data_IF_118871634735
#
_entry.id   IF_118871634735
#
_cell.length_a   1.000
_cell.length_b   1.000
_cell.length_c   1.000
_cell.angle_alpha   90.00
_cell.angle_beta   90.00
_cell.angle_gamma   90.00
#
_symmetry.space_group_name_H-M   'P 1'
#
loop_
_entity.id
_entity.type
_entity.pdbx_description
1 polymer ?
#
# COMPACT_ATOMS: atom_id res chain seq x y z
N UNK A 1 37.07 -31.96 -12.10
CA UNK A 1 37.31 -30.49 -10.93
C UNK A 1 36.75 -29.73 -12.08
N UNK A 2 36.53 -29.58 -13.31
CA UNK A 2 35.08 -28.65 -14.53
C UNK A 2 33.90 -28.84 -13.75
N UNK A 3 33.50 -30.07 -13.53
CA UNK A 3 32.02 -30.03 -13.01
C UNK A 3 31.44 -29.52 -12.38
N UNK A 4 32.17 -28.99 -10.94
CA UNK A 4 31.63 -28.15 -10.45
C UNK A 4 31.76 -26.66 -9.99
N UNK A 5 32.48 -26.30 -11.18
CA UNK A 5 32.98 -24.87 -12.10
C UNK A 5 31.69 -24.36 -12.57
N UNK A 6 31.33 -25.56 -13.63
CA UNK A 6 30.17 -25.22 -14.29
C UNK A 6 28.41 -25.33 -13.72
N UNK A 7 28.75 -26.04 -12.52
CA UNK A 7 27.59 -26.18 -11.94
C UNK A 7 27.20 -25.17 -11.46
N UNK A 8 28.32 -24.59 -10.51
CA UNK A 8 28.96 -22.66 -9.78
C UNK A 8 28.00 -22.28 -10.63
N UNK A 9 28.78 -21.66 -11.68
CA UNK A 9 28.44 -20.68 -12.80
C UNK A 9 26.61 -20.38 -13.26
N UNK A 10 26.38 -21.60 -13.20
CA UNK A 10 24.76 -22.26 -13.45
C UNK A 10 24.05 -21.58 -12.46
N UNK A 11 24.45 -21.87 -11.81
CA UNK A 11 23.68 -21.58 -10.13
C UNK A 11 23.69 -20.39 -9.59
N UNK A 12 24.61 -19.68 -9.90
CA UNK A 12 25.36 -18.22 -9.72
C UNK A 12 24.09 -17.09 -10.59
N UNK A 13 24.00 -17.70 -11.80
CA UNK A 13 23.53 -17.24 -13.24
C UNK A 13 21.79 -17.31 -12.56
N UNK A 14 21.53 -18.45 -12.11
CA UNK A 14 20.12 -18.89 -11.99
C UNK A 14 19.45 -17.71 -10.45
N UNK A 15 20.36 -18.01 -9.30
CA UNK A 15 20.40 -16.74 -8.03
C UNK A 15 20.62 -15.61 -8.31
N UNK A 16 21.05 -15.00 -9.46
CA UNK A 16 20.99 -13.41 -9.97
C UNK A 16 19.68 -13.34 -10.66
N UNK A 17 18.75 -14.35 -11.58
CA UNK A 17 17.77 -14.38 -12.15
C UNK A 17 16.76 -14.39 -11.10
N UNK A 18 16.75 -14.82 -9.73
CA UNK A 18 15.89 -14.79 -9.16
C UNK A 18 15.87 -13.87 -8.08
N UNK A 19 16.97 -13.24 -7.98
CA UNK A 19 17.04 -12.30 -7.06
C UNK A 19 16.36 -11.06 -7.75
N UNK A 20 15.98 -10.64 -9.09
CA UNK A 20 15.33 -9.76 -10.18
C UNK A 20 14.26 -10.04 -10.06
N UNK A 21 13.66 -11.29 -10.38
CA UNK A 21 12.34 -11.67 -10.46
C UNK A 21 11.19 -11.10 -10.15
N UNK A 22 10.02 -10.46 -10.95
CA UNK A 22 8.75 -9.78 -10.08
C UNK A 22 8.73 -10.34 -8.62
N UNK A 23 8.37 -9.33 -7.58
CA UNK A 23 8.26 -9.88 -6.65
C UNK A 23 6.84 -10.76 -6.15
N UNK A 24 5.88 -10.62 -7.50
CA UNK A 24 4.44 -11.26 -7.54
C UNK A 24 4.74 -12.83 -7.82
N UNK A 25 5.88 -12.99 -9.00
CA UNK A 25 5.81 -14.11 -9.35
C UNK A 25 7.03 -15.31 -8.31
N UNK A 26 7.60 -14.85 -7.22
CA UNK A 26 8.39 -15.49 -6.71
C UNK A 26 7.21 -16.48 -5.52
N UNK A 27 6.12 -16.00 -5.42
CA UNK A 27 5.53 -17.05 -4.76
C UNK A 27 4.63 -17.91 -5.23
N UNK A 28 4.74 -18.10 -6.69
CA UNK A 28 3.97 -18.88 -7.20
C UNK A 28 4.66 -20.17 -7.50
N UNK A 29 3.69 -21.60 -7.93
CA UNK A 29 4.61 -22.84 -7.57
C UNK A 29 5.78 -22.27 -9.45
N UNK A 30 5.21 -21.61 -10.06
CA UNK A 30 5.79 -21.13 -11.40
C UNK A 30 7.06 -21.00 -11.42
N UNK A 31 7.32 -19.93 -9.79
CA UNK A 31 8.93 -19.62 -9.98
C UNK A 31 10.11 -20.57 -9.90
N UNK A 32 9.32 -21.65 -9.30
CA UNK A 32 10.58 -22.91 -9.58
C UNK A 32 10.42 -23.59 -10.86
N UNK A 33 9.42 -23.60 -11.49
CA UNK A 33 9.23 -24.30 -12.79
C UNK A 33 10.27 -23.43 -13.18
N UNK A 34 9.78 -22.19 -13.75
CA UNK A 34 10.28 -21.11 -14.38
C UNK A 34 12.04 -21.60 -14.45
N UNK A 35 12.86 -21.19 -13.07
CA UNK A 35 14.08 -21.41 -12.84
C UNK A 35 14.35 -22.96 -12.88
N UNK A 36 13.66 -23.88 -12.64
CA UNK A 36 14.22 -25.17 -13.64
C UNK A 36 14.04 -25.34 -15.10
N UNK A 37 13.19 -24.91 -15.44
CA UNK A 37 13.12 -25.02 -16.80
C UNK A 37 14.19 -23.34 -17.72
N UNK A 38 14.71 -22.76 -17.18
CA UNK A 38 16.08 -22.19 -17.35
C UNK A 38 17.21 -22.57 -17.14
N UNK A 39 17.07 -23.22 -16.35
CA UNK A 39 18.85 -24.30 -15.59
C UNK A 39 18.58 -25.66 -17.12
N UNK A 40 17.14 -26.12 -17.36
CA UNK A 40 17.57 -27.17 -18.13
C UNK A 40 17.52 -26.82 -19.55
N UNK A 41 17.12 -25.61 -20.26
CA UNK A 41 17.50 -24.54 -21.36
C UNK A 41 19.05 -24.15 -21.23
N UNK A 42 19.41 -24.12 -20.08
CA UNK A 42 21.29 -23.52 -20.02
C UNK A 42 21.91 -24.60 -20.25
N UNK A 43 21.57 -25.98 -19.54
CA UNK A 43 22.43 -27.45 -20.02
C UNK A 43 22.12 -27.88 -21.47
N UNK A 44 20.76 -27.84 -21.94
CA UNK A 44 20.49 -27.98 -23.22
C UNK A 44 21.50 -27.39 -24.09
N UNK A 45 21.41 -26.02 -24.26
CA UNK A 45 22.39 -25.24 -25.31
C UNK A 45 23.61 -25.62 -24.64
N UNK A 46 24.35 -25.65 -23.82
CA UNK A 46 25.62 -26.37 -23.30
C UNK A 46 26.23 -27.37 -23.92
N UNK A 47 25.23 -28.30 -24.27
CA UNK A 47 25.29 -29.84 -24.76
C UNK A 47 25.14 -29.75 -25.89
N UNK A 48 24.24 -29.02 -26.87
CA UNK A 48 24.49 -28.14 -28.31
C UNK A 48 25.53 -27.62 -28.62
N UNK A 49 26.18 -26.48 -27.94
CA UNK A 49 27.42 -25.94 -28.67
C UNK A 49 28.83 -26.59 -28.18
N UNK A 50 28.32 -27.60 -27.87
CA UNK A 50 30.30 -28.75 -27.18
C UNK A 50 30.26 -29.75 -28.06
N UNK A 51 31.67 -30.00 -28.81
CA UNK A 51 32.39 -30.38 -30.14
C UNK A 51 31.63 -32.06 -29.65
N UNK A 52 31.67 -32.13 -28.40
CA UNK A 52 31.83 -33.51 -28.13
C UNK A 52 29.93 -33.95 -27.74
N UNK A 53 28.97 -33.36 -27.57
CA UNK A 53 27.94 -33.49 -27.62
C UNK A 53 27.35 -33.45 -25.87
N UNK A 54 28.92 -33.17 -25.15
CA UNK A 54 28.77 -32.90 -23.65
C UNK A 54 29.13 -31.70 -23.09
N UNK A 55 28.31 -31.23 -22.16
CA UNK A 55 28.50 -29.93 -21.49
C UNK A 55 30.09 -29.17 -21.26
N UNK A 56 30.95 -28.87 -21.60
CA UNK A 56 32.29 -28.62 -21.22
C UNK A 56 32.08 -26.93 -20.56
N UNK A 57 33.24 -26.36 -19.77
CA UNK A 57 33.03 -24.65 -19.51
C UNK A 57 33.04 -24.05 -20.09
N UNK A 58 33.48 -24.04 -21.28
CA UNK A 58 33.71 -23.24 -22.33
C UNK A 58 32.31 -23.01 -23.02
N UNK A 59 31.63 -24.36 -23.41
CA UNK A 59 29.73 -24.00 -23.82
C UNK A 59 29.02 -23.87 -22.60
N UNK A 60 29.07 -23.93 -21.78
CA UNK A 60 28.21 -23.50 -20.54
C UNK A 60 28.48 -21.92 -20.60
N UNK A 61 29.51 -21.08 -20.32
CA UNK A 61 29.99 -19.82 -20.66
C UNK A 61 29.03 -19.34 -21.96
N UNK A 62 29.42 -19.96 -23.13
CA UNK A 62 28.71 -19.54 -24.35
C UNK A 62 27.32 -19.78 -23.91
N UNK A 63 26.64 -21.02 -23.23
CA UNK A 63 25.43 -20.63 -23.18
C UNK A 63 24.44 -19.74 -22.63
N UNK A 64 25.25 -19.52 -20.90
CA UNK A 64 24.86 -18.33 -20.52
C UNK A 64 25.02 -16.67 -20.95
N UNK A 65 25.71 -16.38 -22.11
CA UNK A 65 26.08 -15.37 -23.07
C UNK A 65 25.14 -15.63 -23.98
N UNK A 66 24.33 -16.69 -24.25
CA UNK A 66 23.56 -16.71 -25.07
C UNK A 66 21.87 -16.45 -24.65
N UNK A 67 22.05 -16.64 -23.06
CA UNK A 67 20.91 -16.49 -22.72
C UNK A 67 20.80 -14.91 -22.50
N UNK A 68 21.09 -14.12 -22.42
CA UNK A 68 21.80 -13.31 -22.01
C UNK A 68 21.65 -12.53 -20.61
N UNK A 69 21.53 -11.00 -20.38
CA UNK A 69 22.02 -10.89 -18.72
C UNK A 69 20.66 -11.09 -18.13
N UNK A 70 20.68 -11.42 -16.90
CA UNK A 70 19.80 -11.51 -15.69
C UNK A 70 18.88 -10.18 -16.18
N UNK A 71 19.01 -9.49 -16.18
CA UNK A 71 18.13 -7.97 -16.67
C UNK A 71 16.90 -8.56 -17.86
N UNK A 72 17.55 -8.97 -18.72
CA UNK A 72 16.99 -9.24 -19.75
C UNK A 72 15.76 -10.17 -19.76
N UNK A 73 16.31 -11.06 -19.29
CA UNK A 73 15.02 -12.58 -18.51
C UNK A 73 14.11 -11.83 -17.80
N UNK A 74 14.36 -11.22 -16.66
CA UNK A 74 13.38 -10.74 -15.60
C UNK A 74 12.63 -9.81 -16.80
N UNK A 75 12.62 -8.82 -17.25
CA UNK A 75 11.84 -7.99 -17.82
C UNK A 75 10.86 -8.48 -19.17
N UNK A 76 11.16 -9.47 -19.40
CA UNK A 76 9.79 -11.03 -20.39
C UNK A 76 9.02 -10.48 -18.83
N UNK A 77 8.98 -11.28 -17.54
CA UNK A 77 8.65 -11.71 -16.35
C UNK A 77 7.70 -10.00 -15.97
N UNK A 78 8.49 -8.81 -15.98
CA UNK A 78 7.65 -7.43 -15.87
C UNK A 78 6.92 -7.18 -16.43
N UNK A 79 6.84 -7.99 -17.87
CA UNK A 79 5.89 -6.94 -19.24
C UNK A 79 4.51 -8.21 -18.94
N UNK A 80 4.05 -8.52 -18.15
CA UNK A 80 3.37 -9.49 -18.02
C UNK A 80 1.72 -8.56 -18.78
N UNK A 81 1.24 -7.30 -18.23
CA UNK A 81 0.12 -6.98 -18.55
C UNK A 81 0.68 -6.12 -20.03
N UNK A 82 -0.70 -5.77 -20.66
CA UNK A 82 -0.89 -4.83 -22.11
C UNK A 82 -0.57 -3.56 -21.63
N UNK A 83 0.37 -2.70 -22.32
CA UNK A 83 0.60 -1.10 -21.75
C UNK A 83 -0.90 -0.39 -22.51
N UNK A 84 -1.80 0.13 -21.46
CA UNK A 84 -2.11 1.21 -22.00
C UNK A 84 -1.84 2.67 -21.69
N UNK A 85 -1.56 3.23 -22.09
CA UNK A 85 -0.09 4.50 -21.49
C UNK A 85 0.85 4.17 -20.64
N UNK A 86 1.15 4.60 -19.43
CA UNK A 86 1.89 4.15 -18.38
C UNK A 86 1.13 3.06 -17.50
N UNK A 87 -0.30 2.85 -17.65
CA UNK A 87 -0.74 1.90 -16.15
C UNK A 87 -1.47 0.66 -17.86
N UNK A 88 -1.17 -0.60 -17.11
CA UNK A 88 -1.83 -1.81 -17.78
C UNK A 88 -3.36 -2.09 -17.89
N UNK A 89 -3.53 -2.74 -19.07
CA UNK A 89 -5.07 -2.60 -19.06
C UNK A 89 -5.79 -3.03 -17.98
N UNK A 90 -5.20 -4.02 -17.58
CA UNK A 90 -5.61 -5.15 -16.40
C UNK A 90 -5.84 -4.09 -15.06
N UNK A 91 -4.87 -3.23 -14.84
CA UNK A 91 -4.68 -2.42 -13.39
C UNK A 91 -6.06 -1.03 -13.65
N UNK A 92 -5.96 -0.70 -15.08
CA UNK A 92 -7.17 0.40 -14.93
C UNK A 92 -8.72 0.43 -14.43
N UNK A 93 -9.46 -0.27 -14.30
CA UNK A 93 -10.85 -0.45 -13.84
C UNK A 93 -10.34 -0.26 -12.27
N UNK A 94 -9.07 -0.84 -11.63
CA UNK A 94 -8.99 -0.79 -10.63
C UNK A 94 -8.62 0.66 -9.79
N UNK A 95 -7.77 1.41 -11.21
CA UNK A 95 -7.20 2.59 -10.78
C UNK A 95 -8.35 4.10 -10.63
N UNK A 96 -8.90 3.52 -11.74
CA UNK A 96 -10.23 4.57 -12.03
C UNK A 96 -11.13 4.55 -10.42
N UNK A 97 -11.35 3.55 -9.96
CA UNK A 97 -12.30 3.07 -8.72
C UNK A 97 -11.23 3.69 -7.71
N UNK A 98 -10.04 3.96 -7.80
CA UNK A 98 -9.31 3.74 -6.27
C UNK A 98 -9.32 5.89 -6.68
N UNK A 99 -9.51 6.33 -7.56
CA UNK A 99 -9.09 7.51 -7.99
C UNK A 99 -10.45 8.25 -7.51
N UNK A 100 -11.67 7.85 -8.15
CA UNK A 100 -13.39 8.23 -7.90
C UNK A 100 -13.04 7.91 -6.80
N UNK A 101 -12.89 7.12 -5.71
CA UNK A 101 -13.30 7.08 -4.00
C UNK A 101 -12.68 7.99 -3.06
N UNK A 102 -11.47 8.44 -4.20
CA UNK A 102 -10.46 9.52 -3.40
C UNK A 102 -11.29 10.80 -3.67
N UNK A 103 -11.66 11.00 -4.93
CA UNK A 103 -11.88 12.56 -5.42
C UNK A 103 -13.40 12.66 -5.05
N UNK A 104 -14.36 11.63 -4.50
CA UNK A 104 -15.24 11.93 -3.75
C UNK A 104 -15.67 12.26 -2.48
N UNK A 105 -13.96 11.60 -1.93
CA UNK A 105 -13.98 12.15 -0.27
C UNK A 105 -13.79 13.72 -0.44
N UNK A 106 -12.78 14.28 -1.30
CA UNK A 106 -11.94 15.26 -1.19
C UNK A 106 -13.47 15.96 -1.22
N UNK A 107 -14.03 15.40 -2.21
CA UNK A 107 -15.38 16.72 -2.88
C UNK A 107 -16.37 16.77 -1.58
N UNK A 108 -16.65 16.23 -1.13
CA UNK A 108 -17.53 15.62 0.16
C UNK A 108 -16.87 16.89 1.73
N UNK A 109 -15.22 16.59 1.95
CA UNK A 109 -14.66 17.47 2.67
C UNK A 109 -15.13 18.83 2.09
N UNK A 110 -14.67 18.97 1.08
CA UNK A 110 -14.98 20.68 0.56
C UNK A 110 -16.27 20.93 0.60
N UNK A 111 -17.18 19.81 0.41
CA UNK A 111 -18.56 20.82 0.21
C UNK A 111 -18.93 20.72 1.68
N UNK A 112 -18.60 20.05 2.69
CA UNK A 112 -18.54 20.53 4.18
C UNK A 112 -18.27 21.08 4.85
N UNK A 113 -17.07 21.95 4.58
CA UNK A 113 -16.37 22.91 4.59
C UNK A 113 -16.92 24.48 4.27
N UNK A 114 -17.56 24.29 2.73
CA UNK A 114 -18.44 25.17 2.31
C UNK A 114 -19.43 25.73 3.35
N UNK A 115 -20.47 24.33 3.19
CA UNK A 115 -21.67 24.90 4.35
C UNK A 115 -21.29 24.93 5.35
N UNK A 116 -20.12 24.61 6.08
CA UNK A 116 -19.70 25.59 7.14
C UNK A 116 -19.18 26.92 7.55
N UNK A 117 -18.79 27.10 6.13
CA UNK A 117 -18.59 28.56 6.35
C UNK A 117 -19.49 29.05 5.80
N UNK A 118 -20.47 29.03 4.51
CA UNK A 118 -21.49 29.55 4.68
C UNK A 118 -22.44 30.09 5.65
N UNK A 119 -22.67 29.01 6.15
CA UNK A 119 -24.00 29.45 7.75
C UNK A 119 -22.35 30.67 9.08
N UNK A 120 -21.13 30.31 8.84
CA UNK A 120 -20.23 31.31 9.16
C UNK A 120 -20.38 32.86 9.36
N UNK A 121 -21.06 32.71 7.99
CA UNK A 121 -20.99 34.39 7.16
C UNK A 121 -19.01 34.86 7.64
N UNK A 122 -18.41 33.75 7.69
CA UNK A 122 -16.56 33.94 6.94
C UNK A 122 -16.59 34.30 5.47
N UNK A 123 -16.87 35.20 4.71
CA UNK A 123 -16.15 35.41 3.58
C UNK A 123 -17.78 35.90 2.72
N UNK A 124 -17.52 36.89 1.91
CA UNK A 124 -18.06 37.11 0.64
C UNK A 124 -18.40 36.01 -0.33
N UNK A 125 -19.22 35.67 -0.61
CA UNK A 125 -19.60 34.41 -1.64
C UNK A 125 -18.58 33.95 -2.68
N UNK A 126 -18.29 35.08 -3.16
CA UNK A 126 -17.22 35.20 -3.73
C UNK A 126 -15.43 34.36 -3.72
N UNK A 127 -15.24 34.76 -2.46
CA UNK A 127 -13.94 34.17 -1.50
C UNK A 127 -14.39 32.97 -1.20
N UNK A 128 -15.92 32.19 -0.64
CA UNK A 128 -16.36 30.94 -0.56
C UNK A 128 -16.12 30.21 -1.97
N UNK A 129 -16.84 30.82 -2.87
CA UNK A 129 -16.73 29.98 -4.43
C UNK A 129 -15.05 29.38 -4.61
N UNK A 130 -14.64 30.80 -4.78
CA UNK A 130 -13.05 30.61 -5.15
C UNK A 130 -12.00 29.36 -4.61
N UNK A 131 -12.71 29.45 -2.86
CA UNK A 131 -12.10 28.63 -2.30
C UNK A 131 -11.98 27.14 -2.81
N UNK A 132 -13.40 26.96 -2.69
CA UNK A 132 -13.71 25.53 -3.54
C UNK A 132 -13.29 25.31 -4.46
N UNK A 133 -13.66 26.21 -5.57
CA UNK A 133 -12.58 26.20 -6.87
C UNK A 133 -11.33 25.37 -6.56
N UNK A 134 -10.54 26.44 -5.60
CA UNK A 134 -8.79 26.12 -5.63
C UNK A 134 -8.92 24.77 -4.50
N UNK A 135 -9.69 24.75 -3.53
CA UNK A 135 -9.61 23.52 -2.68
C UNK A 135 -9.82 21.90 -3.49
N UNK A 136 -11.09 21.83 -4.21
CA UNK A 136 -11.00 20.90 -5.20
C UNK A 136 -9.91 20.72 -6.16
N UNK A 137 -9.80 21.53 -6.81
CA UNK A 137 -8.59 21.61 -8.08
C UNK A 137 -7.22 21.28 -7.33
N UNK A 138 -6.97 22.02 -6.07
CA UNK A 138 -5.69 21.59 -5.68
C UNK A 138 -5.79 19.96 -5.01
N UNK A 139 -6.73 19.40 -4.06
CA UNK A 139 -6.74 18.46 -3.52
C UNK A 139 -6.95 17.32 -4.96
N UNK A 140 -8.03 17.27 -5.92
CA UNK A 140 -8.25 16.86 -7.13
C UNK A 140 -6.97 16.48 -7.46
N UNK A 141 -6.09 17.43 -7.79
CA UNK A 141 -4.51 17.24 -8.89
C UNK A 141 -3.56 16.87 -8.17
N UNK A 142 -3.41 16.79 -6.63
CA UNK A 142 -2.54 16.50 -6.03
C UNK A 142 -2.67 14.91 -5.74
N UNK A 143 -4.11 14.58 -5.36
CA UNK A 143 -4.82 13.18 -5.34
C UNK A 143 -4.42 12.06 -6.94
N UNK A 144 -4.81 12.61 -7.87
CA UNK A 144 -4.59 12.05 -8.31
C UNK A 144 -3.36 11.73 -9.01
N UNK A 145 -2.06 12.63 -8.92
CA UNK A 145 -0.69 12.68 -8.87
C UNK A 145 0.12 11.63 -8.31
N UNK A 146 -0.94 11.57 -7.00
CA UNK A 146 0.33 10.44 -5.77
C UNK A 146 -0.69 9.13 -6.37
N UNK A 147 -2.35 9.01 -6.68
CA UNK A 147 -2.74 7.69 -7.12
C UNK A 147 -2.03 6.88 -8.10
N UNK A 148 -1.97 8.08 -9.32
CA UNK A 148 -1.53 7.60 -10.50
C UNK A 148 0.14 7.37 -10.46
N UNK A 149 0.94 7.72 -9.52
CA UNK A 149 2.39 7.55 -9.45
C UNK A 149 2.15 6.22 -8.81
N UNK A 150 1.70 5.53 -7.91
CA UNK A 150 1.63 4.33 -7.13
C UNK A 150 1.04 3.41 -8.37
N UNK A 151 -0.37 3.54 -9.07
CA UNK A 151 -0.83 2.83 -10.23
C UNK A 151 0.37 2.53 -11.26
N UNK A 152 1.07 3.57 -11.52
CA UNK A 152 2.42 3.70 -12.88
C UNK A 152 3.56 2.52 -11.94
N UNK A 153 4.01 2.54 -11.18
CA UNK A 153 4.83 1.75 -10.26
C UNK A 153 4.63 -0.28 -10.10
N UNK A 154 3.14 0.22 -9.35
CA UNK A 154 2.12 -1.37 -9.63
C UNK A 154 2.27 -1.99 -11.25
N UNK A 155 2.20 -0.78 -11.92
CA UNK A 155 2.17 -1.36 -13.67
C UNK A 155 3.28 -1.86 -14.25
N UNK A 156 4.42 -0.94 -13.65
CA UNK A 156 5.72 -1.08 -14.41
C UNK A 156 6.02 -2.62 -13.41
N UNK A 157 5.93 -3.30 -12.52
CA UNK A 157 6.52 -4.02 -11.82
C UNK A 157 5.79 -5.51 -12.26
N UNK A 158 4.58 -5.27 -13.19
CA UNK A 158 4.07 -6.03 -13.52
C UNK A 158 2.51 -6.70 -12.80
N UNK A 159 2.39 -6.22 -11.68
CA UNK A 159 1.44 -6.60 -10.78
C UNK A 159 -0.54 -6.82 -11.45
N UNK A 160 -0.90 -7.75 -11.66
CA UNK A 160 -2.27 -7.68 -11.78
C UNK A 160 -3.39 -7.57 -10.87
N UNK A 161 -4.73 -7.01 -10.41
CA UNK A 161 -5.56 -7.04 -9.78
C UNK A 161 -5.81 -7.89 -9.47
N UNK A 162 -5.59 -9.60 -9.65
CA UNK A 162 -5.55 -11.21 -9.30
C UNK A 162 -4.52 -11.13 -8.21
N UNK A 163 -3.40 -10.38 -8.29
CA UNK A 163 -2.41 -10.30 -6.91
C UNK A 163 -2.72 -10.12 -5.83
N UNK A 164 -3.29 -9.23 -6.12
CA UNK A 164 -4.27 -8.27 -4.88
C UNK A 164 -5.15 -8.81 -4.12
N UNK A 165 -6.09 -10.63 -4.81
CA UNK A 165 -6.92 -10.83 -4.11
C UNK A 165 -6.49 -11.79 -3.34
N UNK A 166 -7.60 -11.65 -2.00
CA UNK A 166 -6.87 -13.68 -1.39
C UNK A 166 -6.90 -14.64 -2.13
N UNK A 167 -5.90 -15.15 -0.89
CA UNK A 167 -5.69 -17.02 -1.34
C UNK A 167 -6.89 -17.90 -1.70
N UNK A 168 -7.70 -17.29 -0.53
CA UNK A 168 -9.28 -17.91 -0.69
C UNK A 168 -10.34 -17.44 -1.85
N UNK A 169 -10.41 -15.98 -2.61
CA UNK A 169 -10.84 -15.69 -3.53
C UNK A 169 -9.99 -16.17 -4.45
N UNK A 170 -8.90 -16.53 -4.76
CA UNK A 170 -8.49 -17.00 -5.85
C UNK A 170 -8.68 -18.68 -5.98
N UNK A 171 -8.69 -18.83 -5.04
CA UNK A 171 -9.21 -20.74 -4.67
C UNK A 171 -10.47 -20.61 -5.43
N UNK A 172 -11.45 -19.94 -4.56
CA UNK A 172 -13.01 -19.39 -4.46
C UNK A 172 -12.89 -19.33 -6.66
N UNK A 173 -11.91 -18.22 -6.85
CA UNK A 173 -12.13 -18.33 -8.64
C UNK A 173 -11.70 -19.14 -9.18
N UNK A 174 -10.63 -20.08 -9.00
CA UNK A 174 -10.06 -21.47 -9.62
C UNK A 174 -11.52 -22.31 -9.39
N UNK A 175 -11.95 -22.28 -8.49
CA UNK A 175 -12.85 -23.57 -8.16
C UNK A 175 -14.17 -23.18 -9.07
N UNK A 176 -14.47 -21.97 -9.37
CA UNK A 176 -15.83 -21.67 -10.06
C UNK A 176 -15.07 -21.70 -11.58
N UNK A 177 -13.79 -21.53 -11.71
CA UNK A 177 -13.11 -21.60 -13.48
C UNK A 177 -13.31 -23.61 -13.48
N UNK A 178 -13.07 -23.90 -12.77
CA UNK A 178 -12.84 -25.15 -12.80
C UNK A 178 -14.52 -26.34 -12.41
N UNK A 179 -15.35 -25.60 -11.68
CA UNK A 179 -17.00 -26.12 -11.55
C UNK A 179 -17.53 -26.20 -13.23
N UNK A 180 -16.59 -25.50 -14.42
CA UNK A 180 -17.09 -25.28 -15.98
C UNK A 180 -16.86 -26.54 -16.59
N UNK A 181 -15.96 -27.55 -15.82
CA UNK A 181 -15.29 -28.97 -16.02
C UNK A 181 -14.84 -29.85 -15.62
N UNK A 182 -15.73 -30.64 -14.63
CA UNK A 182 -15.57 -31.81 -13.84
C UNK A 182 -15.82 -31.85 -12.69
N UNK A 183 -16.11 -32.13 -11.83
CA UNK A 183 -16.69 -32.64 -10.65
C UNK A 183 -15.22 -33.64 -10.10
N UNK A 184 -14.37 -32.88 -8.81
CA UNK A 184 -14.15 -34.25 -7.92
C UNK A 184 -13.88 -33.61 -6.58
N UNK A 185 -14.05 -34.25 -5.31
CA UNK A 185 -13.68 -33.58 -4.28
C UNK A 185 -12.28 -33.56 -3.64
N UNK A 186 -11.53 -32.84 -3.56
CA UNK A 186 -10.30 -33.21 -2.74
C UNK A 186 -10.13 -32.23 -1.18
N UNK A 187 -10.50 -32.84 -0.41
CA UNK A 187 -10.52 -32.33 1.34
C UNK A 187 -9.21 -32.18 1.81
N UNK A 188 -8.75 -30.66 1.33
CA UNK A 188 -7.04 -30.26 1.66
C UNK A 188 -7.47 -29.69 2.99
N UNK A 189 -6.71 -30.14 4.00
CA UNK A 189 -6.44 -29.15 4.98
C UNK A 189 -6.23 -27.83 5.14
N UNK A 190 -7.32 -27.20 5.75
CA UNK A 190 -7.56 -25.90 5.52
C UNK A 190 -6.52 -24.92 5.29
N UNK A 191 -5.89 -24.56 4.57
CA UNK A 191 -5.04 -23.35 4.59
C UNK A 191 -4.77 -22.20 5.47
N UNK A 192 -4.31 -21.98 5.96
CA UNK A 192 -4.09 -21.21 6.90
C UNK A 192 -4.69 -19.86 6.46
N UNK A 193 -5.48 -19.36 7.56
CA UNK A 193 -6.10 -17.48 7.06
C UNK A 193 -4.78 -16.83 6.92
N UNK A 194 -4.34 -16.28 5.35
CA UNK A 194 -3.96 -15.08 5.11
C UNK A 194 -3.81 -13.94 6.09
N UNK A 195 -2.81 -13.48 7.36
CA UNK A 195 -2.92 -12.83 8.53
C UNK A 195 -2.84 -11.30 7.84
N UNK A 196 -3.03 -10.78 6.69
CA UNK A 196 -2.94 -9.54 6.17
C UNK A 196 -4.06 -9.86 5.23
N UNK A 197 -4.54 -8.84 4.73
CA UNK A 197 -5.28 -8.69 3.46
C UNK A 197 -5.15 -7.62 2.52
N UNK A 198 -4.06 -8.28 1.29
CA UNK A 198 -3.27 -6.72 0.86
C UNK A 198 -3.92 -5.44 0.19
N UNK A 199 -5.19 -6.01 -0.09
CA UNK A 199 -6.16 -4.88 -0.81
C UNK A 199 -6.04 -4.11 0.34
N UNK A 200 -6.84 -4.51 1.57
CA UNK A 200 -7.31 -3.51 2.67
C UNK A 200 -6.01 -2.97 3.40
N UNK A 201 -4.57 -3.14 3.03
CA UNK A 201 -3.87 -2.10 3.52
C UNK A 201 -3.43 -1.57 2.36
N UNK A 202 -3.20 -1.67 1.15
CA UNK A 202 -2.92 -0.69 0.05
C UNK A 202 -4.06 0.22 0.28
N UNK A 203 -5.16 -0.01 -0.14
CA UNK A 203 -6.47 1.12 -0.53
C UNK A 203 -6.59 1.91 0.88
N UNK A 204 -6.49 0.98 2.34
CA UNK A 204 -6.79 1.75 3.39
C UNK A 204 -5.57 2.75 3.89
N UNK A 205 -4.21 2.23 3.47
CA UNK A 205 -3.30 3.33 3.39
C UNK A 205 -2.90 4.51 2.15
N UNK A 206 -3.44 4.07 0.86
CA UNK A 206 -3.84 4.83 0.03
C UNK A 206 -4.70 6.37 0.70
N UNK A 207 -6.29 6.04 1.17
CA UNK A 207 -6.72 6.88 1.64
C UNK A 207 -6.10 7.79 3.17
N UNK A 208 -5.41 7.12 4.00
CA UNK A 208 -4.77 7.88 5.14
C UNK A 208 -3.91 8.44 4.59
N UNK A 209 -3.00 8.02 3.24
CA UNK A 209 -2.17 9.28 2.68
C UNK A 209 -2.59 10.34 2.24
N UNK A 210 -3.99 9.88 1.29
CA UNK A 210 -4.52 11.06 0.91
C UNK A 210 -4.67 12.88 2.44
N UNK A 211 -5.52 11.61 3.44
CA UNK A 211 -5.99 12.09 4.52
C UNK A 211 -4.88 12.63 5.61
N UNK A 212 -4.14 12.52 5.25
CA UNK A 212 -2.54 12.89 6.15
C UNK A 212 -2.12 14.24 5.65
N UNK A 213 -2.65 13.98 3.98
CA UNK A 213 -1.92 15.25 3.11
C UNK A 213 -2.78 16.62 4.00
N UNK A 214 -3.77 16.00 3.48
CA UNK A 214 -4.83 16.88 3.67
C UNK A 214 -4.57 17.66 5.02
N UNK A 215 -4.37 17.25 6.14
CA UNK A 215 -4.34 17.55 7.48
C UNK A 215 -3.19 18.26 7.50
N UNK A 216 -2.02 18.01 6.60
CA UNK A 216 -0.42 19.25 6.39
C UNK A 216 -0.60 20.00 5.73
N UNK A 217 -1.27 20.08 4.44
CA UNK A 217 -2.10 20.98 3.45
C UNK A 217 -2.76 22.01 3.98
N UNK A 218 -3.67 21.79 5.32
CA UNK A 218 -4.73 22.62 5.34
C UNK A 218 -5.28 23.80 4.30
N UNK A 219 -6.29 22.55 3.19
CA UNK A 219 -6.73 23.47 2.30
C UNK A 219 -8.02 24.11 2.81
N UNK A 220 -8.32 24.70 4.07
CA UNK A 220 -9.25 25.43 5.05
C UNK A 220 -8.83 26.47 5.18
N UNK A 221 -9.60 27.16 5.55
CA UNK A 221 -9.82 29.08 5.99
C UNK A 221 -8.37 28.97 7.51
N UNK A 222 -7.10 28.84 7.02
CA UNK A 222 -6.14 28.28 8.94
C UNK A 222 -6.14 30.06 9.55
N UNK A 223 -6.85 30.93 8.79
CA UNK A 223 -7.31 32.15 10.22
C UNK A 223 -8.70 31.71 10.53
N UNK A 224 -9.30 30.65 10.40
CA UNK A 224 -10.27 30.64 11.99
C UNK A 224 -9.74 29.80 13.05
N UNK A 225 -8.70 29.42 13.04
CA UNK A 225 -8.22 28.24 13.63
C UNK A 225 -6.91 28.87 14.36
N UNK A 226 -6.91 28.36 15.31
CA UNK A 226 -5.71 28.63 16.96
C UNK A 226 -4.22 27.89 16.11
N UNK A 227 -3.46 29.19 16.36
CA UNK A 227 -2.20 28.42 15.51
C UNK A 227 -1.43 27.09 15.97
N UNK A 228 -1.98 27.19 17.29
CA UNK A 228 -1.82 25.67 18.01
C UNK A 228 -2.34 24.27 17.60
N UNK A 229 -3.46 24.46 17.53
CA UNK A 229 -4.59 23.51 16.70
C UNK A 229 -3.71 23.49 15.43
N UNK A 230 -3.55 24.28 14.62
CA UNK A 230 -3.11 24.35 13.29
C UNK A 230 -1.89 23.22 12.85
N UNK A 231 -1.18 23.21 14.22
CA UNK A 231 0.03 22.99 14.78
C UNK A 231 0.11 21.47 14.86
N UNK A 232 -1.08 20.90 15.28
CA UNK A 232 -1.41 19.81 16.28
C UNK A 232 -1.60 19.26 14.97
N UNK A 233 -2.73 19.58 14.17
CA UNK A 233 -2.97 18.96 12.50
C UNK A 233 -2.22 18.66 12.01
N UNK A 234 -0.99 19.50 11.56
CA UNK A 234 0.20 19.10 11.13
C UNK A 234 1.15 17.69 10.93
N UNK A 235 1.06 17.89 12.41
CA UNK A 235 2.25 16.56 13.07
C UNK A 235 1.38 15.88 13.01
N UNK A 236 -0.22 15.44 13.36
CA UNK A 236 -1.20 14.24 12.50
C UNK A 236 -1.32 14.19 11.52
N UNK A 237 -1.10 15.11 10.55
CA UNK A 237 -0.79 14.86 8.83
C UNK A 237 -0.07 13.85 8.61
N UNK A 238 1.40 14.49 9.38
CA UNK A 238 2.98 13.91 9.02
C UNK A 238 2.72 12.39 9.81
N UNK A 239 2.48 12.06 10.61
CA UNK A 239 1.81 10.68 11.50
C UNK A 239 1.25 9.75 10.83
N UNK A 240 0.22 10.09 10.00
CA UNK A 240 -1.05 9.80 9.36
C UNK A 240 -0.22 9.58 7.88
N UNK A 241 0.50 10.20 7.04
CA UNK A 241 1.67 9.72 6.28
C UNK A 241 2.42 8.93 6.43
N UNK A 242 3.08 8.70 7.34
CA UNK A 242 4.28 7.52 8.09
C UNK A 242 3.48 6.22 7.92
N UNK A 243 2.42 5.88 9.18
CA UNK A 243 1.97 5.12 9.56
C UNK A 243 0.94 4.71 8.14
N UNK A 244 0.30 5.28 7.57
CA UNK A 244 -0.47 5.17 6.42
C UNK A 244 0.52 4.04 4.74
N UNK A 245 1.74 5.42 4.49
CA UNK A 245 3.11 4.57 3.76
C UNK A 245 3.80 2.99 4.23
N UNK A 246 3.65 3.04 5.78
CA UNK A 246 3.94 1.86 6.19
C UNK A 246 2.76 0.41 6.16
N UNK A 247 1.67 1.11 6.41
CA UNK A 247 0.19 -0.01 5.85
C UNK A 247 0.36 -0.33 4.41
N UNK A 248 0.86 0.62 3.33
CA UNK A 248 0.76 0.52 1.84
C UNK A 248 2.17 -0.57 1.62
N UNK A 249 3.05 -0.22 2.36
CA UNK A 249 4.53 -1.27 2.29
C UNK A 249 3.83 -2.80 2.74
N UNK A 250 3.40 -3.20 3.79
CA UNK A 250 2.61 -4.15 4.39
C UNK A 250 1.54 -4.50 3.26
N UNK A 251 1.00 -4.34 2.88
CA UNK A 251 0.05 -4.63 1.89
C UNK A 251 1.01 -4.87 0.63
N UNK A 252 1.76 -4.22 -0.07
CA UNK A 252 2.82 -4.59 -1.13
C UNK A 252 3.27 -6.06 -0.58
N UNK A 253 4.06 -5.96 0.45
CA UNK A 253 4.49 -6.77 1.20
C UNK A 253 3.57 -8.55 0.94
N UNK A 254 2.59 -8.44 1.23
CA UNK A 254 1.52 -9.23 1.20
C UNK A 254 1.56 -10.37 2.16
N UNK A 255 2.29 -11.72 2.30
CA UNK A 255 1.69 -12.35 3.27
C UNK A 255 3.68 -12.82 3.39
N UNK A 256 4.49 -12.49 2.21
CA UNK A 256 5.73 -13.18 1.95
C UNK A 256 7.18 -12.98 2.85
N UNK A 257 6.73 -12.21 4.02
CA UNK A 257 7.92 -11.87 5.05
C UNK A 257 7.48 -11.99 6.04
N UNK A 258 7.06 -12.77 7.36
CA UNK A 258 6.36 -12.73 8.70
C UNK A 258 7.35 -11.94 9.24
N UNK A 259 8.77 -12.25 9.49
CA UNK A 259 10.03 -11.40 9.67
C UNK A 259 9.53 -9.56 9.92
N UNK A 260 9.39 -9.23 8.84
CA UNK A 260 9.24 -7.97 7.73
C UNK A 260 7.94 -7.49 8.49
N UNK A 261 7.06 -8.14 8.51
CA UNK A 261 5.50 -7.91 8.88
C UNK A 261 6.10 -7.36 10.50
N UNK A 262 7.02 -8.40 11.23
CA UNK A 262 6.96 -8.28 12.86
C UNK A 262 7.33 -6.92 12.81
N UNK A 263 8.55 -6.57 11.99
CA UNK A 263 9.11 -5.29 12.29
C UNK A 263 8.53 -4.33 12.18
N UNK A 264 7.46 -4.26 10.96
CA UNK A 264 6.67 -2.81 10.34
C UNK A 264 5.65 -3.01 11.81
N UNK A 265 5.17 -4.00 12.06
CA UNK A 265 4.06 -3.71 13.09
C UNK A 265 4.38 -2.63 14.64
N UNK A 266 6.13 -3.11 14.90
CA UNK A 266 6.59 -2.95 15.73
C UNK A 266 6.88 -1.54 15.34
N UNK A 267 7.34 -0.83 14.25
CA UNK A 267 7.79 0.30 13.65
C UNK A 267 6.06 1.64 13.90
N UNK A 268 5.30 0.89 13.58
CA UNK A 268 3.99 1.06 13.61
C UNK A 268 3.48 1.76 15.15
N UNK A 269 3.74 0.59 15.95
CA UNK A 269 3.89 1.10 17.48
C UNK A 269 3.77 2.31 18.32
N UNK A 270 4.95 2.71 17.52
CA UNK A 270 5.74 3.95 18.11
C UNK A 270 4.91 5.69 17.70
N UNK A 271 4.56 4.96 16.11
CA UNK A 271 4.15 5.65 15.56
C UNK A 271 2.31 6.23 16.21
N UNK A 272 1.73 5.05 16.41
CA UNK A 272 0.52 5.12 17.15
C UNK A 272 0.08 5.92 18.68
N UNK A 273 1.45 5.70 19.52
CA UNK A 273 1.07 6.03 20.29
C UNK A 273 1.82 7.30 20.52
N UNK A 274 2.61 7.69 19.39
CA UNK A 274 3.02 9.51 19.52
C UNK A 274 1.75 10.07 19.44
N UNK A 275 0.61 9.69 18.70
CA UNK A 275 -1.00 10.34 18.94
C UNK A 275 -1.04 10.91 20.44
N UNK A 276 -0.94 10.35 20.97
CA UNK A 276 -1.42 10.05 22.46
C UNK A 276 -1.40 11.57 23.44
N UNK A 277 0.27 12.07 23.38
CA UNK A 277 0.78 13.37 23.36
C UNK A 277 -0.35 14.46 23.03
N UNK A 278 -0.33 14.63 21.65
CA UNK A 278 -0.76 15.54 21.07
C UNK A 278 -2.43 15.46 21.55
N UNK A 279 -2.65 14.40 21.66
CA UNK A 279 -4.66 14.25 21.87
C UNK A 279 -4.34 14.73 23.57
N UNK A 280 -3.33 14.32 24.20
CA UNK A 280 -3.36 15.05 25.64
C UNK A 280 -3.24 16.57 26.21
N UNK A 281 -1.94 16.81 24.70
CA UNK A 281 -2.45 18.78 24.90
C UNK A 281 -4.02 19.36 24.26
N UNK A 282 -4.58 18.85 23.18
CA UNK A 282 -5.73 18.39 23.33
C UNK A 282 -7.02 18.75 24.40
N UNK A 283 -6.75 17.73 25.36
CA UNK A 283 -8.06 17.29 26.07
C UNK A 283 -7.32 18.51 27.35
N UNK A 284 -5.89 19.05 27.62
CA UNK A 284 -5.84 20.24 28.26
C UNK A 284 -6.14 21.46 28.15
N UNK A 285 -6.43 22.09 26.67
CA UNK A 285 -6.40 22.97 26.03
C UNK A 285 -8.00 22.71 25.41
N UNK A 286 -8.75 22.61 25.75
CA UNK A 286 -10.32 22.40 25.03
C UNK A 286 -10.33 23.89 24.57
N UNK A 287 -9.69 24.87 24.73
CA UNK A 287 -10.37 26.20 24.03
C UNK A 287 -9.53 26.11 22.97
N UNK A 288 -8.56 25.25 22.28
CA UNK A 288 -8.01 25.84 21.16
C UNK A 288 -8.53 24.65 20.35
N UNK A 289 -9.70 24.19 20.30
CA UNK A 289 -10.28 22.93 19.33
C UNK A 289 -11.31 23.88 18.77
N UNK A 290 -11.29 23.72 17.49
CA UNK A 290 -12.25 24.74 16.84
C UNK A 290 -13.74 24.38 17.33
N UNK A 291 -14.30 24.93 17.87
CA UNK A 291 -16.00 25.34 18.38
C UNK A 291 -16.34 26.67 17.71
N UNK A 292 -17.79 26.67 16.93
CA UNK A 292 -18.29 27.65 16.53
C UNK A 292 -19.28 28.16 17.13
N UNK A 293 -20.03 28.81 17.89
CA UNK A 293 -21.14 29.53 18.09
C UNK A 293 -21.45 30.87 16.66
N UNK A 294 -22.66 30.69 16.97
CA UNK A 294 -22.97 32.19 15.91
C UNK A 294 -22.61 33.38 15.83
N UNK A 295 -22.57 34.49 14.99
CA UNK A 295 -22.09 33.91 13.72
C UNK A 295 -20.74 32.92 13.03
N UNK A 296 -20.67 32.31 14.42
CA UNK A 296 -19.32 31.64 13.76
C UNK A 296 -17.71 32.07 13.92
N UNK A 297 -17.71 32.97 14.91
CA UNK A 297 -16.40 33.18 16.26
C UNK A 297 -15.84 31.50 16.66
N UNK A 298 -14.82 31.57 16.30
CA UNK A 298 -14.09 30.44 16.85
C UNK A 298 -14.29 30.94 18.26
N UNK A 299 -15.37 30.64 19.16
CA UNK A 299 -15.28 30.71 20.99
C UNK A 299 -14.36 29.64 21.86
N UNK A 300 -13.77 28.59 21.02
CA UNK A 300 -13.39 27.30 21.57
C UNK A 300 -13.98 26.70 22.25
N UNK A 301 -14.49 25.59 22.64
CA UNK A 301 -15.43 24.73 23.51
C UNK A 301 -16.26 25.11 24.76
N UNK A 302 -17.33 25.66 24.78
CA UNK A 302 -17.43 26.14 26.39
C UNK A 302 -17.08 25.38 27.35
N UNK A 303 -17.02 25.90 28.41
CA UNK A 303 -16.80 25.43 29.66
C UNK A 303 -17.42 24.08 29.90
N UNK A 304 -18.85 24.12 30.06
CA UNK A 304 -19.82 23.37 30.44
C UNK A 304 -19.42 22.17 29.56
N UNK A 305 -19.03 21.86 28.27
CA UNK A 305 -18.73 20.79 27.88
C UNK A 305 -17.64 20.29 27.51
N UNK A 306 -16.52 20.62 28.54
CA UNK A 306 -15.02 20.50 28.94
C UNK A 306 -15.43 19.10 29.18
N UNK A 307 -16.07 18.72 30.05
CA UNK A 307 -16.40 17.19 30.63
C UNK A 307 -16.58 16.54 29.20
N UNK A 308 -17.55 16.80 28.39
CA UNK A 308 -18.11 15.85 27.46
C UNK A 308 -17.01 15.69 26.41
N UNK A 309 -16.24 16.62 25.99
CA UNK A 309 -15.31 16.68 24.87
C UNK A 309 -13.75 16.01 25.53
N UNK A 310 -13.55 15.81 26.74
CA UNK A 310 -12.76 15.43 27.24
C UNK A 310 -12.96 13.81 27.79
N UNK A 311 -13.73 13.79 27.73
CA UNK A 311 -14.78 12.04 27.51
C UNK A 311 -14.40 11.35 26.02
N UNK A 312 -14.61 11.91 25.42
CA UNK A 312 -14.58 11.67 23.63
C UNK A 312 -13.45 12.15 23.42
N UNK A 313 -12.10 12.58 23.60
CA UNK A 313 -10.85 12.76 23.79
C UNK A 313 -10.11 11.13 24.42
N UNK A 314 -10.18 11.13 25.69
CA UNK A 314 -10.22 9.83 26.24
C UNK A 314 -10.99 8.41 25.63
N UNK A 315 -11.79 8.42 24.77
CA UNK A 315 -11.95 7.15 24.08
C UNK A 315 -11.37 7.42 22.57
N UNK A 316 -11.10 8.73 22.45
CA UNK A 316 -9.67 8.24 20.92
C UNK A 316 -8.69 7.42 21.76
N UNK A 317 -8.36 7.93 22.84
CA UNK A 317 -7.21 7.81 23.19
C UNK A 317 -6.71 6.26 23.47
N UNK A 318 -8.21 5.67 23.91
CA UNK A 318 -8.65 4.13 24.20
C UNK A 318 -8.86 3.14 23.45
N UNK A 319 -8.86 4.25 22.19
CA UNK A 319 -9.04 3.45 20.51
C UNK A 319 -7.91 3.26 20.16
N UNK A 320 -7.25 4.41 20.46
CA UNK A 320 -5.61 4.47 20.09
C UNK A 320 -4.59 3.31 20.75
N UNK A 321 -4.42 3.17 21.76
CA UNK A 321 -4.28 1.78 22.64
C UNK A 321 -4.79 0.51 22.55
N UNK A 322 -6.36 0.29 21.87
CA UNK A 322 -6.65 -0.96 21.42
C UNK A 322 -5.85 -1.11 20.29
N UNK A 323 -6.13 -0.75 19.07
CA UNK A 323 -5.55 -0.74 18.34
C UNK A 323 -3.88 -1.02 18.21
N UNK A 324 -3.35 -0.42 19.23
CA UNK A 324 -1.66 -1.02 19.53
C UNK A 324 -1.50 -1.79 19.88
N UNK A 325 -2.52 -2.30 21.08
CA UNK A 325 -2.66 -3.20 21.30
C UNK A 325 -2.68 -5.14 20.06
N UNK A 326 -3.73 -4.89 18.96
CA UNK A 326 -3.90 -5.21 17.80
C UNK A 326 -2.84 -5.53 17.39
N UNK A 327 -2.01 -4.35 16.98
CA UNK A 327 -0.15 -4.31 16.43
C UNK A 327 0.46 -5.21 16.86
N UNK A 328 0.53 -5.49 18.48
CA UNK A 328 1.24 -6.48 19.15
C UNK A 328 0.82 -7.61 18.77
N UNK A 329 -0.18 -8.13 19.24
CA UNK A 329 -0.76 -9.35 18.91
C UNK A 329 -0.43 -10.00 17.72
N UNK A 330 -0.98 -9.04 16.62
CA UNK A 330 -0.85 -9.40 14.89
C UNK A 330 1.14 -9.93 15.57
N UNK A 331 1.92 -9.18 15.96
CA UNK A 331 3.24 -9.48 15.88
C UNK A 331 3.52 -11.46 16.45
N UNK A 332 2.96 -11.15 17.71
CA UNK A 332 2.85 -12.22 18.35
C UNK A 332 1.83 -13.57 17.44
N UNK A 333 0.97 -13.24 16.90
CA UNK A 333 0.39 -14.44 16.00
C UNK A 333 1.58 -14.48 14.64
N UNK A 334 1.98 -13.59 13.80
CA UNK A 334 2.84 -13.95 12.93
C UNK A 334 4.31 -14.49 13.28
N UNK A 335 4.35 -14.77 14.95
CA UNK A 335 5.38 -15.88 15.20
C UNK A 335 5.08 -17.29 15.06
N UNK A 336 3.94 -17.57 15.05
CA UNK A 336 3.45 -19.04 14.65
C UNK A 336 3.52 -19.37 13.51
N UNK A 337 4.30 -18.69 12.60
CA UNK A 337 4.20 -18.74 11.83
C UNK A 337 5.73 -18.65 10.83
N UNK A 338 6.56 -18.63 11.86
CA UNK A 338 7.87 -18.81 11.74
C UNK A 338 8.10 -20.45 11.85
#
# INVERSE_FOLDING_TARGET
MNENIMEYSVREYIKEVEKRLPEWLKDKKEHKEILADLEEHIWSKAAELSETGQADEISVKLAIEHMGSPQNIVKEYKRRGEPKYYITKELWPLYVKALSAVFAIIVGLVIIGLIVSFFTGNGSFETLVGGLITGIQTGLLLSFTIVTIVFVALSYEGYFPEDFKSKKEQKLMKELEVEEDYSAAKVSKPPLKPFIKPTGEIIGGGIGLVFGIILLSQPFPTYMFFPDFLMILRIFGLLTMVECSLNISRGIIGNRRPKTHQVLHALIIPLKLSVIPLLGVLMNHPEIFPFFSEPWIHVGIPVEAYGFYRGILSLIIAITFLTTIENIYNIIKIQKYK
#
